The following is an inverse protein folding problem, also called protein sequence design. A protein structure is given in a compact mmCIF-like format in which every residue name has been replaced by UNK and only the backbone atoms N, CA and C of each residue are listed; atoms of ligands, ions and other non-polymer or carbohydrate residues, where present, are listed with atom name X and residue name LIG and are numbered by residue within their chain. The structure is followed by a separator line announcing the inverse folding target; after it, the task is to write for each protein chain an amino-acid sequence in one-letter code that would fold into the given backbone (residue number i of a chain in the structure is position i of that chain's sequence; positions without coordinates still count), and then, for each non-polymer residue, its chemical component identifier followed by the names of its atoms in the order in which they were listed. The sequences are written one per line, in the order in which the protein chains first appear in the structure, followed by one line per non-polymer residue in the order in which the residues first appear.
data_IF_690145779075
#
_entry.id   IF_690145779075
#
_cell.length_a   1.000
_cell.length_b   1.000
_cell.length_c   1.000
_cell.angle_alpha   90.00
_cell.angle_beta   90.00
_cell.angle_gamma   90.00
#
_symmetry.space_group_name_H-M   'P 1'
#
loop_
_entity.id
_entity.type
_entity.pdbx_description
1 polymer ?
#
# COMPACT_ATOMS: atom_id res chain seq x y z
N UNK A 1 6.36 -86.48 -35.64
CA UNK A 1 5.53 -86.47 -36.83
C UNK A 1 4.27 -85.73 -36.06
N UNK A 2 3.74 -84.90 -36.71
CA UNK A 2 2.58 -84.04 -36.83
C UNK A 2 2.41 -82.76 -36.24
N UNK A 3 1.63 -81.70 -37.05
CA UNK A 3 1.47 -80.68 -36.40
C UNK A 3 0.40 -80.04 -35.81
N UNK A 4 0.29 -78.81 -35.81
CA UNK A 4 -1.36 -78.04 -35.56
C UNK A 4 -1.89 -77.84 -34.05
N UNK A 5 -1.88 -76.89 -33.66
CA UNK A 5 -2.70 -75.85 -33.32
C UNK A 5 -4.00 -75.72 -32.80
N UNK A 6 -4.75 -74.98 -32.05
CA UNK A 6 -5.02 -73.26 -31.43
C UNK A 6 -5.06 -73.16 -29.96
N UNK A 7 -4.97 -71.96 -29.69
CA UNK A 7 -4.93 -70.87 -28.80
C UNK A 7 -5.73 -71.30 -26.93
N UNK A 8 -5.26 -70.32 -26.40
CA UNK A 8 -5.62 -69.24 -25.83
C UNK A 8 -4.88 -68.29 -24.62
N UNK A 9 -4.87 -67.08 -24.97
CA UNK A 9 -4.35 -65.55 -24.07
C UNK A 9 -4.21 -65.95 -22.77
N UNK A 10 -3.24 -65.50 -22.00
CA UNK A 10 -3.25 -63.98 -21.26
C UNK A 10 -2.11 -63.67 -20.76
N UNK A 11 -1.77 -62.11 -21.15
CA UNK A 11 -0.46 -61.36 -20.99
C UNK A 11 -0.32 -61.21 -19.82
N UNK A 12 1.20 -61.35 -19.26
CA UNK A 12 2.06 -60.56 -18.37
C UNK A 12 2.10 -58.95 -18.61
N UNK A 13 1.76 -58.12 -17.74
CA UNK A 13 1.93 -56.34 -17.96
C UNK A 13 2.59 -55.96 -16.19
N UNK A 14 4.05 -56.11 -16.51
CA UNK A 14 4.37 -55.39 -15.85
C UNK A 14 4.47 -53.33 -15.73
N UNK A 15 3.79 -52.68 -14.59
CA UNK A 15 3.49 -51.56 -14.85
C UNK A 15 4.66 -50.71 -14.06
N UNK A 16 4.91 -50.18 -14.98
CA UNK A 16 6.38 -48.99 -14.53
C UNK A 16 5.96 -47.73 -15.01
N UNK A 17 6.59 -47.28 -14.04
CA UNK A 17 6.33 -45.76 -13.44
C UNK A 17 5.91 -44.85 -14.33
N UNK A 18 5.86 -43.77 -13.36
CA UNK A 18 5.60 -42.17 -14.08
C UNK A 18 4.26 -41.70 -14.90
N UNK A 19 3.04 -41.39 -14.69
CA UNK A 19 2.43 -40.18 -15.24
C UNK A 19 3.09 -39.04 -15.18
N UNK A 20 3.98 -38.31 -16.45
CA UNK A 20 4.05 -37.43 -16.28
C UNK A 20 2.77 -35.93 -16.55
N UNK A 21 2.57 -35.68 -15.53
CA UNK A 21 1.60 -34.46 -15.34
C UNK A 21 1.78 -33.19 -16.09
N UNK A 22 2.13 -33.14 -17.40
CA UNK A 22 2.42 -31.95 -18.44
C UNK A 22 1.67 -31.39 -18.78
N UNK A 23 1.02 -29.83 -18.12
CA UNK A 23 0.41 -29.19 -18.45
C UNK A 23 0.49 -28.60 -19.99
N UNK A 24 -0.76 -28.40 -21.02
CA UNK A 24 -0.40 -28.37 -22.30
C UNK A 24 0.35 -27.00 -22.23
N UNK A 25 1.19 -26.80 -23.49
CA UNK A 25 1.90 -25.84 -23.71
C UNK A 25 1.45 -24.50 -24.06
N UNK A 26 0.04 -24.11 -24.44
CA UNK A 26 -0.79 -23.13 -24.66
C UNK A 26 -1.43 -22.67 -23.38
N UNK A 27 -1.89 -23.20 -22.43
CA UNK A 27 -2.04 -22.23 -21.24
C UNK A 27 -1.03 -21.96 -20.41
N UNK A 28 0.56 -22.66 -20.27
CA UNK A 28 1.27 -21.84 -19.76
C UNK A 28 1.79 -20.77 -20.36
N UNK A 29 1.66 -20.47 -21.41
CA UNK A 29 2.49 -19.20 -22.12
C UNK A 29 0.70 -18.31 -21.82
N UNK A 30 -0.71 -18.68 -21.98
CA UNK A 30 -1.11 -17.47 -21.88
C UNK A 30 -1.48 -17.00 -20.47
N UNK A 31 -0.98 -17.95 -19.35
CA UNK A 31 -1.20 -17.84 -18.08
C UNK A 31 0.09 -16.55 -17.83
N UNK A 32 1.55 -16.99 -18.43
CA UNK A 32 2.73 -16.51 -17.91
C UNK A 32 2.70 -14.88 -19.02
N UNK A 33 1.95 -15.17 -19.96
CA UNK A 33 1.33 -13.81 -21.12
C UNK A 33 0.33 -12.76 -20.02
N UNK A 34 -0.36 -13.60 -19.19
CA UNK A 34 -1.54 -12.58 -18.40
C UNK A 34 -0.33 -12.32 -16.90
N UNK A 35 0.55 -13.03 -16.56
CA UNK A 35 1.14 -12.17 -15.66
C UNK A 35 2.34 -11.42 -15.74
N UNK A 36 2.70 -11.57 -17.47
CA UNK A 36 3.72 -10.54 -17.62
C UNK A 36 2.87 -9.23 -17.83
N UNK A 37 1.33 -9.46 -18.25
CA UNK A 37 0.44 -8.08 -17.97
C UNK A 37 -0.09 -7.11 -17.30
N UNK A 38 0.94 -8.60 -15.80
CA UNK A 38 0.69 -7.87 -14.23
C UNK A 38 2.08 -7.75 -13.89
N UNK A 39 2.65 -6.64 -14.62
CA UNK A 39 3.91 -6.21 -14.72
C UNK A 39 3.13 -5.23 -14.26
N UNK A 40 3.37 -4.85 -13.27
CA UNK A 40 3.03 -3.18 -12.58
C UNK A 40 3.20 -2.17 -13.19
N UNK A 41 2.33 -1.47 -13.71
CA UNK A 41 1.72 -0.06 -14.74
C UNK A 41 3.29 0.63 -14.45
N UNK A 42 3.61 1.61 -15.81
CA UNK A 42 5.33 2.01 -15.48
C UNK A 42 5.17 3.25 -14.56
N UNK A 43 6.34 3.34 -13.20
CA UNK A 43 5.71 4.38 -12.48
C UNK A 43 5.76 5.39 -13.05
N UNK A 44 5.12 6.45 -11.92
CA UNK A 44 4.80 7.40 -12.41
C UNK A 44 4.95 8.75 -11.09
N UNK A 45 6.07 9.92 -11.51
CA UNK A 45 5.98 10.36 -10.41
C UNK A 45 4.78 11.27 -9.52
N UNK A 46 3.88 11.57 -10.09
CA UNK A 46 2.62 11.90 -10.23
C UNK A 46 1.17 11.27 -10.64
N UNK A 47 0.63 10.58 -9.73
CA UNK A 47 -0.90 9.84 -10.24
C UNK A 47 -1.95 10.18 -9.74
N UNK A 48 -2.65 10.39 -10.58
CA UNK A 48 -4.43 11.06 -10.06
C UNK A 48 -5.48 9.82 -10.62
N UNK A 49 -6.55 9.27 -9.41
CA UNK A 49 -7.09 9.00 -10.78
C UNK A 49 -8.69 9.41 -9.55
N UNK A 50 -9.63 10.20 -10.67
CA UNK A 50 -10.41 10.89 -10.09
C UNK A 50 -12.31 9.68 -10.72
N UNK A 51 -12.56 9.04 -10.42
CA UNK A 51 -13.56 8.10 -10.78
C UNK A 51 -14.39 8.06 -9.89
N UNK A 52 -15.35 8.76 -10.04
CA UNK A 52 -16.81 9.05 -9.22
C UNK A 52 -17.82 7.88 -8.71
N UNK A 53 -17.50 7.05 -9.85
CA UNK A 53 -19.05 6.29 -9.96
C UNK A 53 -18.07 4.56 -10.29
N UNK A 54 -16.83 4.86 -10.47
CA UNK A 54 -16.30 3.70 -10.55
C UNK A 54 -15.08 2.88 -9.92
N UNK A 55 -14.96 1.87 -9.42
CA UNK A 55 -14.18 1.36 -8.33
C UNK A 55 -12.32 1.35 -8.83
N UNK A 56 -11.83 1.60 -8.26
CA UNK A 56 -10.46 1.73 -8.06
C UNK A 56 -9.49 0.85 -7.33
N UNK A 57 -9.26 -0.33 -8.00
CA UNK A 57 -8.56 -1.51 -7.80
C UNK A 57 -6.87 -1.81 -8.50
N UNK A 58 -6.31 -2.03 -7.64
CA UNK A 58 -5.01 -2.71 -8.57
C UNK A 58 -3.59 -2.32 -7.99
N UNK A 59 -2.60 -2.36 -8.33
CA UNK A 59 -1.33 -2.08 -7.96
C UNK A 59 -0.68 -1.04 -8.64
N UNK A 60 -0.31 -0.32 -8.32
CA UNK A 60 0.28 1.47 -8.43
C UNK A 60 1.80 1.42 -7.93
N UNK A 61 2.43 1.95 -9.03
CA UNK A 61 3.90 2.42 -8.85
C UNK A 61 3.92 3.72 -8.81
N UNK A 62 4.61 4.56 -7.94
CA UNK A 62 5.12 6.40 -7.51
C UNK A 62 6.54 6.00 -7.30
N UNK A 63 7.04 6.99 -7.85
CA UNK A 63 8.34 7.30 -6.88
C UNK A 63 9.07 8.73 -7.20
N UNK A 64 9.84 9.51 -6.07
CA UNK A 64 10.11 11.09 -6.34
C UNK A 64 11.45 10.92 -7.04
N UNK A 65 11.94 10.10 -7.66
CA UNK A 65 13.25 10.11 -8.74
C UNK A 65 12.42 9.77 -10.29
N UNK A 66 11.13 9.14 -10.19
CA UNK A 66 10.66 9.24 -11.35
C UNK A 66 10.43 10.79 -12.22
N UNK A 67 10.56 10.57 -13.56
CA UNK A 67 10.47 11.99 -14.13
C UNK A 67 9.39 12.46 -14.42
N UNK A 68 8.57 13.80 -14.01
CA UNK A 68 7.63 13.72 -14.47
C UNK A 68 6.83 13.60 -15.79
N UNK A 69 5.80 12.69 -15.72
CA UNK A 69 5.81 12.62 -17.39
C UNK A 69 4.52 13.59 -17.86
N UNK A 70 4.94 13.71 -19.53
CA UNK A 70 3.40 14.28 -20.08
C UNK A 70 3.47 14.23 -21.17
N UNK A 71 2.23 13.84 -21.64
CA UNK A 71 1.01 13.93 -21.16
C UNK A 71 0.78 12.59 -20.11
N UNK A 72 0.20 12.78 -18.62
CA UNK A 72 0.21 12.11 -17.79
C UNK A 72 -0.47 10.00 -18.10
N UNK A 73 -0.03 9.98 -17.38
CA UNK A 73 -0.77 8.29 -18.00
C UNK A 73 -2.26 8.20 -17.26
N UNK A 74 -2.63 9.05 -16.47
CA UNK A 74 -4.12 8.93 -15.19
C UNK A 74 -4.29 10.36 -15.44
N UNK A 75 -5.01 10.31 -14.89
CA UNK A 75 -6.06 12.10 -14.76
C UNK A 75 -4.63 12.93 -14.26
N UNK A 76 -5.12 14.77 -14.64
CA UNK A 76 -4.26 15.20 -14.80
C UNK A 76 -4.12 15.37 -13.13
N UNK A 77 -2.84 15.75 -12.66
CA UNK A 77 -2.66 15.70 -11.30
C UNK A 77 -2.67 17.12 -11.19
N UNK A 78 -3.40 17.42 -9.46
CA UNK A 78 -3.67 18.80 -9.43
C UNK A 78 -2.24 19.53 -9.17
N UNK A 79 -2.16 20.84 -9.20
CA UNK A 79 -0.97 21.82 -9.47
C UNK A 79 -0.21 21.62 -8.12
N UNK A 80 -1.29 22.00 -6.71
CA UNK A 80 -1.16 21.59 -5.47
C UNK A 80 -0.53 20.25 -5.27
N UNK A 81 -0.91 19.46 -5.81
CA UNK A 81 -0.08 17.86 -5.95
C UNK A 81 1.15 18.01 -5.81
N UNK A 82 1.42 18.36 -7.01
CA UNK A 82 2.97 18.58 -8.50
C UNK A 82 3.83 19.50 -7.21
N UNK A 83 2.91 20.76 -6.98
CA UNK A 83 3.71 21.45 -6.04
C UNK A 83 4.49 21.17 -4.97
N UNK A 84 3.50 20.30 -3.92
CA UNK A 84 3.67 20.52 -2.54
C UNK A 84 4.48 18.81 -1.82
N UNK A 85 4.62 18.47 -3.17
CA UNK A 85 4.93 17.01 -2.91
C UNK A 85 6.35 16.22 -4.12
N UNK A 86 6.92 15.59 -3.44
CA UNK A 86 8.03 15.15 -4.65
C UNK A 86 7.37 14.14 -5.47
N UNK A 87 6.79 13.11 -5.10
CA UNK A 87 5.49 12.44 -5.70
C UNK A 87 4.19 11.79 -4.89
N UNK A 88 3.04 11.85 -5.71
CA UNK A 88 1.64 11.75 -5.00
C UNK A 88 1.14 10.30 -5.84
N UNK A 89 0.19 9.88 -5.24
CA UNK A 89 -0.23 9.03 -5.97
C UNK A 89 -1.88 9.32 -4.84
N UNK A 90 -3.01 9.49 -5.43
CA UNK A 90 -4.59 10.18 -5.45
C UNK A 90 -5.37 9.39 -5.97
N UNK A 91 -6.32 8.58 -5.61
CA UNK A 91 -7.65 7.73 -5.49
C UNK A 91 -8.88 9.00 -5.04
N UNK A 92 -9.60 8.59 -5.61
CA UNK A 92 -10.55 9.48 -5.55
C UNK A 92 -12.02 8.69 -6.08
N UNK A 93 -13.25 8.18 -5.15
CA UNK A 93 -14.32 7.70 -5.84
C UNK A 93 -15.66 8.98 -4.95
N UNK A 94 -16.66 8.29 -5.25
CA UNK A 94 -17.81 9.05 -4.90
C UNK A 94 -18.91 7.71 -3.94
N UNK A 95 -19.09 6.58 -4.97
CA UNK A 95 -19.92 5.65 -4.58
C UNK A 95 -19.02 4.55 -4.34
N UNK A 96 -18.22 4.27 -5.04
CA UNK A 96 -17.36 3.15 -5.21
C UNK A 96 -16.07 2.99 -3.96
N UNK A 97 -15.69 1.71 -3.75
CA UNK A 97 -14.67 0.92 -3.35
C UNK A 97 -13.53 1.53 -3.51
N UNK A 98 -12.40 1.93 -2.92
CA UNK A 98 -11.16 2.26 -3.30
C UNK A 98 -10.08 1.06 -2.94
N UNK A 99 -9.70 0.14 -2.90
CA UNK A 99 -8.67 -1.33 -2.62
C UNK A 99 -7.22 -1.25 -3.44
N UNK A 100 -5.89 -0.03 -2.81
CA UNK A 100 -5.10 -0.06 -3.53
C UNK A 100 -4.00 -0.29 -2.76
N UNK A 101 -2.94 -0.69 -3.60
CA UNK A 101 -2.05 -1.38 -3.33
C UNK A 101 -0.70 -0.51 -3.74
N UNK A 102 0.04 0.61 -2.89
CA UNK A 102 0.73 1.59 -3.97
C UNK A 102 2.34 1.51 -3.20
N UNK A 103 3.36 1.02 -4.47
CA UNK A 103 4.48 0.78 -4.32
C UNK A 103 5.29 2.16 -4.86
N UNK A 104 5.97 2.53 -3.61
CA UNK A 104 7.21 3.64 -3.49
C UNK A 104 8.37 3.85 -3.82
N UNK A 105 8.54 3.52 -5.43
CA UNK A 105 10.25 3.02 -5.77
C UNK A 105 10.98 4.51 -5.62
N UNK A 106 11.91 4.30 -4.92
CA UNK A 106 13.27 5.09 -4.49
C UNK A 106 13.90 4.57 -6.48
N UNK A 107 14.27 5.70 -7.54
CA UNK A 107 15.40 5.58 -8.11
C UNK A 107 17.06 4.90 -7.35
N UNK A 108 17.62 4.22 -8.45
CA UNK A 108 19.19 4.40 -7.83
C UNK A 108 19.47 5.47 -7.79
N UNK A 109 20.32 5.92 -6.64
CA UNK A 109 20.35 7.46 -6.32
C UNK A 109 21.36 8.31 -7.40
N UNK A 110 20.31 9.35 -7.27
CA UNK A 110 20.28 10.32 -7.82
C UNK A 110 20.60 11.42 -6.14
N UNK A 111 21.89 11.41 -5.79
CA UNK A 111 22.43 12.16 -4.82
C UNK A 111 22.51 13.58 -5.69
N UNK A 112 20.93 13.87 -5.37
CA UNK A 112 20.66 15.28 -4.98
C UNK A 112 21.79 16.00 -3.92
N UNK A 113 22.48 16.89 -4.54
CA UNK A 113 23.02 17.55 -3.14
C UNK A 113 22.40 18.32 -2.06
N UNK A 114 23.06 17.88 -0.93
CA UNK A 114 22.66 18.47 0.56
C UNK A 114 21.94 19.64 0.72
N UNK A 115 21.18 19.88 0.26
CA UNK A 115 20.21 20.86 1.32
C UNK A 115 19.54 20.37 2.29
N UNK A 116 20.09 20.34 4.13
CA UNK A 116 19.33 20.27 4.56
C UNK A 116 18.21 21.67 4.90
N UNK A 117 16.81 21.77 4.50
CA UNK A 117 16.30 22.75 4.80
C UNK A 117 16.46 23.25 6.32
N UNK A 118 17.11 24.68 5.92
CA UNK A 118 17.33 25.22 7.09
C UNK A 118 16.54 25.60 8.42
N UNK A 119 16.61 24.23 9.51
CA UNK A 119 15.00 24.56 10.67
C UNK A 119 15.54 24.96 11.40
N UNK A 120 16.46 25.73 11.38
CA UNK A 120 17.34 26.44 12.49
C UNK A 120 16.13 28.02 13.15
N UNK A 121 15.57 27.86 13.54
CA UNK A 121 14.65 28.93 13.82
C UNK A 121 13.20 28.75 13.67
N UNK A 122 12.86 27.81 13.01
CA UNK A 122 11.04 27.37 12.82
C UNK A 122 10.42 26.99 13.72
N UNK A 123 9.42 27.65 13.78
CA UNK A 123 8.38 26.77 14.69
C UNK A 123 7.72 25.48 14.87
N UNK A 124 7.81 24.73 15.56
CA UNK A 124 7.53 23.38 15.57
C UNK A 124 6.09 23.00 14.48
N UNK A 125 5.26 24.31 14.44
CA UNK A 125 4.33 23.98 13.25
C UNK A 125 4.87 24.04 12.04
N UNK A 126 5.45 24.79 11.77
CA UNK A 126 6.34 25.46 10.32
C UNK A 126 6.86 24.34 9.93
N UNK A 127 8.13 23.27 11.03
CA UNK A 127 8.71 22.40 10.51
C UNK A 127 7.90 21.36 10.05
N UNK A 128 7.02 21.36 10.43
CA UNK A 128 5.79 20.29 10.39
C UNK A 128 5.17 20.42 8.85
N UNK A 129 4.73 21.75 8.79
CA UNK A 129 4.17 22.41 7.40
C UNK A 129 5.95 22.05 5.75
N UNK A 130 6.37 21.99 6.46
CA UNK A 130 8.08 22.65 5.73
C UNK A 130 8.71 20.64 5.45
N UNK A 131 8.04 19.90 6.05
CA UNK A 131 8.74 18.68 6.01
C UNK A 131 6.99 17.84 5.20
N UNK A 132 6.00 18.41 5.65
CA UNK A 132 5.20 18.02 4.48
C UNK A 132 5.34 18.30 3.13
N UNK A 133 6.40 19.29 3.36
CA UNK A 133 6.84 20.15 1.71
C UNK A 133 7.71 18.95 1.38
N UNK A 134 8.00 18.11 0.06
CA UNK A 134 8.72 17.40 -0.49
C UNK A 134 7.74 15.92 -0.40
N UNK A 135 6.80 15.84 0.73
CA UNK A 135 6.70 14.44 1.05
C UNK A 135 6.53 13.69 -0.03
N UNK A 136 6.42 12.64 0.03
CA UNK A 136 5.87 11.60 -0.67
C UNK A 136 4.59 11.15 -0.46
N UNK A 137 3.30 11.12 -1.08
CA UNK A 137 2.20 11.58 -0.77
C UNK A 137 1.30 10.39 -1.36
N UNK A 138 0.49 9.56 -0.41
CA UNK A 138 -0.60 9.14 -0.94
C UNK A 138 -1.86 8.98 -0.39
N UNK A 139 -2.78 9.25 -0.98
CA UNK A 139 -4.41 9.76 -0.62
C UNK A 139 -5.38 8.62 -1.18
N UNK A 140 -6.23 8.61 -0.30
CA UNK A 140 -7.51 7.63 -0.79
C UNK A 140 -8.60 8.40 -0.17
N UNK A 141 -9.50 8.76 -1.26
CA UNK A 141 -10.76 9.16 -0.52
C UNK A 141 -12.32 8.88 -1.20
N UNK A 142 -13.07 8.20 -0.52
CA UNK A 142 -14.28 7.42 -0.87
C UNK A 142 -15.65 7.99 -0.07
N UNK A 143 -16.90 8.86 -0.70
CA UNK A 143 -18.07 9.81 0.17
C UNK A 143 -18.48 8.12 1.07
N UNK A 144 -19.07 7.11 0.21
CA UNK A 144 -19.77 6.59 0.45
C UNK A 144 -19.51 5.04 0.66
N UNK A 145 -18.25 5.09 -0.16
CA UNK A 145 -18.24 3.31 0.14
C UNK A 145 -16.44 3.60 1.28
N UNK A 146 -15.99 2.24 1.39
CA UNK A 146 -14.58 1.44 1.94
C UNK A 146 -13.61 1.96 1.69
N UNK A 147 -12.47 2.65 1.95
CA UNK A 147 -10.93 2.83 1.18
C UNK A 147 -10.11 2.00 2.33
N UNK A 148 -9.17 1.14 1.03
CA UNK A 148 -8.29 0.55 1.82
C UNK A 148 -6.96 0.63 0.87
N UNK A 149 -6.14 1.50 1.98
CA UNK A 149 -4.59 1.96 1.07
C UNK A 149 -3.37 0.93 1.70
N UNK A 150 -2.71 -0.08 0.53
CA UNK A 150 -1.71 -0.80 1.04
C UNK A 150 -0.27 -0.08 0.78
N UNK A 151 0.41 0.18 1.50
CA UNK A 151 1.85 0.61 1.24
C UNK A 151 2.73 -0.77 1.89
N UNK A 152 3.06 -1.70 0.80
CA UNK A 152 4.25 -2.28 1.46
C UNK A 152 5.25 -2.44 2.07
N UNK A 153 5.86 -1.31 1.51
CA UNK A 153 7.24 -0.65 1.75
C UNK A 153 7.59 0.37 1.34
N UNK A 154 8.38 0.69 1.96
CA UNK A 154 8.55 2.00 1.93
C UNK A 154 10.61 2.62 2.76
N UNK A 155 11.35 2.99 1.54
CA UNK A 155 12.73 3.34 1.83
C UNK A 155 12.84 4.29 1.38
N UNK A 156 12.93 5.80 2.58
CA UNK A 156 13.00 7.05 1.84
C UNK A 156 13.79 8.20 2.58
N UNK A 157 14.28 8.90 2.29
CA UNK A 157 14.48 9.89 2.71
C UNK A 157 13.31 10.95 3.07
N UNK A 158 12.43 11.17 2.46
CA UNK A 158 11.45 12.08 2.16
C UNK A 158 10.64 11.25 3.24
N UNK A 159 9.55 12.33 3.90
CA UNK A 159 8.48 11.98 4.52
C UNK A 159 7.70 11.09 3.98
N UNK A 160 7.03 10.12 4.58
CA UNK A 160 5.38 9.29 3.88
C UNK A 160 3.74 9.83 4.43
N UNK A 161 3.54 10.42 3.33
CA UNK A 161 2.38 10.91 4.11
C UNK A 161 1.06 10.30 3.39
N UNK A 162 0.26 9.84 4.11
CA UNK A 162 -0.71 8.97 3.99
C UNK A 162 -2.23 9.60 4.59
N UNK A 163 -2.85 9.35 3.47
CA UNK A 163 -4.45 10.10 3.57
C UNK A 163 -5.54 9.49 3.51
N UNK A 164 -5.90 8.51 4.37
CA UNK A 164 -7.39 8.05 4.17
C UNK A 164 -8.55 8.31 4.75
N UNK A 165 -9.80 8.94 3.39
CA UNK A 165 -10.83 9.53 4.44
C UNK A 165 -12.23 8.60 3.38
N UNK A 166 -13.32 8.63 4.42
CA UNK A 166 -14.46 8.15 3.89
C UNK A 166 -15.61 9.29 4.79
N UNK A 167 -16.42 9.15 4.22
CA UNK A 167 -17.82 9.36 5.10
C UNK A 167 -18.97 8.41 6.10
N UNK A 168 -18.99 7.24 4.99
CA UNK A 168 -19.64 6.12 5.27
C UNK A 168 -19.56 4.55 5.35
N UNK A 169 -18.09 4.81 4.88
CA UNK A 169 -17.22 3.51 4.71
C UNK A 169 -16.34 3.36 6.11
N UNK A 170 -15.52 2.09 5.60
CA UNK A 170 -14.35 1.31 6.81
C UNK A 170 -13.47 2.31 6.08
N UNK A 171 -12.30 2.63 6.49
CA UNK A 171 -11.05 3.23 6.43
C UNK A 171 -10.00 2.08 6.96
N UNK A 172 -9.40 1.47 5.93
CA UNK A 172 -8.11 0.91 6.89
C UNK A 172 -6.45 1.34 6.12
N UNK A 173 -5.55 0.96 6.35
CA UNK A 173 -4.70 1.58 6.15
C UNK A 173 -3.11 0.65 6.53
N UNK A 174 -2.74 -0.49 5.52
CA UNK A 174 -1.71 -1.06 5.95
C UNK A 174 -0.31 -0.26 5.87
N UNK A 175 -0.01 -0.10 6.74
CA UNK A 175 1.37 0.71 7.02
C UNK A 175 2.54 0.05 6.44
N UNK A 176 4.10 0.46 5.99
CA UNK A 176 5.02 -0.42 5.88
C UNK A 176 5.85 -0.82 6.96
N UNK A 177 6.71 -1.59 7.53
CA UNK A 177 7.26 -1.73 8.73
C UNK A 177 8.04 -0.41 8.87
N UNK A 178 8.71 -0.16 8.19
CA UNK A 178 9.66 1.29 7.97
C UNK A 178 9.18 2.82 8.59
N UNK A 179 7.83 2.50 8.80
CA UNK A 179 7.06 3.91 8.88
C UNK A 179 6.67 4.28 10.48
N UNK A 180 7.37 5.81 10.29
CA UNK A 180 8.25 6.30 11.62
C UNK A 180 7.35 7.35 11.88
N UNK A 181 6.61 7.89 12.70
CA UNK A 181 5.85 9.30 13.15
C UNK A 181 4.72 9.29 13.40
N UNK A 182 3.46 10.11 12.93
CA UNK A 182 2.41 10.22 13.39
C UNK A 182 1.03 9.29 12.63
N UNK A 183 0.57 9.13 13.92
CA UNK A 183 -1.16 8.06 13.29
C UNK A 183 -1.97 8.97 13.79
N UNK A 184 -2.72 9.67 12.81
CA UNK A 184 -3.90 10.74 13.62
C UNK A 184 -5.40 10.39 13.00
N UNK A 185 -6.68 10.09 13.97
CA UNK A 185 -7.58 9.57 13.07
C UNK A 185 -8.64 10.74 14.12
N UNK A 186 -9.52 10.22 13.22
CA UNK A 186 -10.94 11.10 13.63
C UNK A 186 -12.80 10.17 13.45
N UNK A 187 -13.44 10.24 13.76
CA UNK A 187 -14.18 9.34 13.49
C UNK A 187 -15.67 10.18 14.39
N UNK A 188 -16.58 10.25 13.68
CA UNK A 188 -17.54 11.24 14.69
C UNK A 188 -18.92 9.99 15.32
N UNK A 189 -19.09 8.87 14.83
CA UNK A 189 -20.10 7.72 15.13
C UNK A 189 -19.19 6.17 15.22
N UNK A 190 -17.94 6.18 14.63
CA UNK A 190 -17.60 4.92 14.27
C UNK A 190 -15.91 4.57 15.45
N UNK A 191 -15.95 3.90 14.73
CA UNK A 191 -14.78 2.28 15.85
C UNK A 191 -12.90 2.86 15.49
N UNK A 192 -12.34 2.78 16.31
CA UNK A 192 -11.04 2.89 15.46
C UNK A 192 -9.87 1.74 16.53
N UNK A 193 -9.51 0.67 15.48
CA UNK A 193 -9.09 -0.32 15.59
C UNK A 193 -7.24 -0.67 15.18
N UNK A 194 -5.98 -0.86 15.97
CA UNK A 194 -5.19 -0.79 15.50
C UNK A 194 -4.67 -2.22 15.41
N UNK A 195 -4.03 -2.93 14.26
CA UNK A 195 -3.74 -4.35 14.58
C UNK A 195 -2.33 -4.25 16.09
N UNK A 196 -2.07 -5.58 16.85
CA UNK A 196 -1.42 -5.77 18.27
C UNK A 196 -0.17 -5.11 18.01
N UNK A 197 0.40 -5.53 16.68
CA UNK A 197 2.21 -4.79 16.38
C UNK A 197 2.28 -2.86 15.98
N UNK A 198 1.18 -2.86 15.76
CA UNK A 198 0.93 -1.03 15.69
C UNK A 198 0.65 -0.80 16.77
N UNK A 199 -0.05 -0.84 18.22
CA UNK A 199 -0.85 -0.77 18.97
C UNK A 199 0.52 -0.85 20.30
N UNK A 200 1.52 -1.37 19.55
CA UNK A 200 2.76 -2.29 20.20
C UNK A 200 3.19 -1.04 20.59
N UNK A 201 3.59 -0.09 19.21
CA UNK A 201 4.67 0.44 18.81
C UNK A 201 4.03 2.10 19.48
N UNK A 202 2.98 1.98 19.98
CA UNK A 202 2.32 3.57 19.33
C UNK A 202 2.07 4.09 20.66
N UNK A 203 2.37 5.34 21.27
CA UNK A 203 2.02 5.67 22.21
C UNK A 203 1.38 6.89 21.95
N UNK A 204 0.13 7.00 22.42
CA UNK A 204 -0.56 8.50 22.66
C UNK A 204 -0.02 9.86 22.95
N UNK A 205 -1.11 10.40 22.24
CA UNK A 205 0.02 11.66 22.64
C UNK A 205 -1.10 13.09 22.91
N UNK A 206 -2.30 12.63 22.90
CA UNK A 206 -3.21 13.39 23.77
C UNK A 206 -3.33 13.30 25.16
N UNK A 207 -3.87 14.51 25.65
CA UNK A 207 -3.84 15.12 27.08
C UNK A 207 -5.50 14.05 27.57
N UNK A 208 -6.34 14.26 26.95
CA UNK A 208 -7.94 13.42 27.39
C UNK A 208 -7.72 12.47 26.11
N UNK A 209 -7.77 11.25 26.57
CA UNK A 209 -8.04 10.25 25.50
C UNK A 209 -9.80 10.21 25.19
N UNK A 210 -9.39 10.45 23.77
CA UNK A 210 -10.68 9.76 23.11
C UNK A 210 -10.79 8.97 22.53
N UNK A 211 -12.29 7.72 22.17
CA UNK A 211 -12.28 6.88 21.66
C UNK A 211 -12.59 7.63 19.78
N UNK A 212 -12.87 8.55 19.84
CA UNK A 212 -13.43 9.36 18.27
C UNK A 212 -12.16 9.82 17.84
N UNK A 213 -11.45 10.62 18.14
CA UNK A 213 -10.40 11.45 17.65
C UNK A 213 -9.26 10.92 18.73
N UNK A 214 -7.93 11.14 18.24
CA UNK A 214 -6.64 11.27 18.81
C UNK A 214 -5.67 11.12 17.87
N UNK A 215 -4.18 11.51 18.58
CA UNK A 215 -3.00 11.36 18.23
C UNK A 215 -2.28 10.10 18.49
N UNK A 216 -1.29 9.18 17.85
CA UNK A 216 -0.25 8.53 18.27
C UNK A 216 0.63 8.78 17.84
N UNK A 217 1.78 8.94 18.35
CA UNK A 217 3.23 8.73 17.97
C UNK A 217 3.68 7.19 17.90
N UNK A 218 4.03 6.61 16.82
CA UNK A 218 4.17 5.39 16.20
C UNK A 218 6.27 5.05 16.13
N UNK A 219 6.75 4.86 16.96
CA UNK A 219 8.20 4.41 16.64
C UNK A 219 8.36 3.71 15.95
N UNK A 220 9.70 3.51 15.42
CA UNK A 220 10.14 2.21 14.20
C UNK A 220 10.59 1.51 15.05
N UNK A 221 10.34 0.04 14.66
CA UNK A 221 11.08 -1.09 14.93
C UNK A 221 12.82 -0.99 15.06
N UNK A 222 13.09 -1.13 16.33
CA UNK A 222 14.61 -0.68 16.84
C UNK A 222 15.52 -1.62 16.00
N UNK A 223 15.24 -2.65 15.33
CA UNK A 223 15.99 -3.48 14.79
C UNK A 223 15.87 -3.51 13.03
N UNK A 224 15.09 -2.45 12.93
CA UNK A 224 15.51 -1.96 11.47
C UNK A 224 16.20 -0.90 11.14
N UNK A 225 17.31 -1.43 9.60
CA UNK A 225 18.11 -0.35 9.55
C UNK A 225 17.55 0.90 9.41
N UNK A 226 19.09 1.57 10.03
CA UNK A 226 18.56 2.96 9.71
C UNK A 226 18.24 3.60 8.78
N UNK A 227 19.10 2.87 7.71
CA UNK A 227 19.13 3.36 6.22
C UNK A 227 17.40 3.63 5.61
N UNK A 228 16.65 2.26 6.45
CA UNK A 228 15.10 2.01 5.93
C UNK A 228 14.45 3.18 6.24
N UNK A 229 14.96 3.83 7.63
CA UNK A 229 14.04 4.84 8.63
C UNK A 229 14.20 6.43 8.55
N UNK A 230 15.34 6.49 7.36
CA UNK A 230 15.97 8.26 7.63
C UNK A 230 16.70 8.17 8.85
N UNK A 231 17.27 7.12 9.31
CA UNK A 231 18.23 7.40 10.81
C UNK A 231 17.31 7.88 12.07
N UNK A 232 16.13 7.16 11.52
CA UNK A 232 14.54 7.83 12.60
C UNK A 232 14.91 9.70 12.52
N UNK A 233 14.91 9.88 11.62
CA UNK A 233 14.58 11.61 11.38
C UNK A 233 13.20 11.71 10.36
N UNK A 234 12.75 10.63 10.12
CA UNK A 234 11.89 10.53 8.91
C UNK A 234 10.36 10.58 10.04
N UNK A 235 9.73 12.03 9.63
CA UNK A 235 8.31 12.56 10.23
C UNK A 235 7.62 11.76 9.29
N UNK A 236 6.74 10.48 9.03
CA UNK A 236 6.19 10.13 8.41
C UNK A 236 4.63 10.49 9.18
N UNK A 237 3.89 10.41 7.92
CA UNK A 237 1.99 11.19 8.82
C UNK A 237 1.27 10.23 8.61
N UNK A 238 0.47 9.70 9.35
CA UNK A 238 -0.87 8.95 8.42
C UNK A 238 -2.31 9.70 9.26
N UNK A 239 -2.98 10.06 8.15
CA UNK A 239 -4.22 10.68 8.46
C UNK A 239 -5.44 9.60 8.13
N UNK A 240 -6.38 9.35 9.34
CA UNK A 240 -7.58 8.22 8.73
C UNK A 240 -8.42 9.19 9.53
N UNK A 241 -9.73 9.15 8.34
CA UNK A 241 -10.89 9.97 8.79
C UNK A 241 -11.90 9.14 8.83
N UNK A 242 -13.28 9.08 9.16
CA UNK A 242 -14.21 8.67 8.73
C UNK A 242 -15.54 8.86 9.44
N UNK A 243 -16.75 9.63 8.98
CA UNK A 243 -17.80 10.14 9.82
C UNK A 243 -18.64 8.86 10.45
N UNK A 244 -19.34 7.97 9.23
CA UNK A 244 -19.61 6.86 9.84
C UNK A 244 -18.74 5.25 9.47
N UNK A 245 -18.21 4.72 10.42
CA UNK A 245 -17.44 3.47 9.75
C UNK A 245 -16.54 3.58 10.58
N UNK A 246 -15.59 2.06 10.18
CA UNK A 246 -14.19 1.65 11.42
C UNK A 246 -13.34 2.41 10.66
N UNK A 247 -12.25 2.73 11.37
CA UNK A 247 -11.15 3.18 11.17
C UNK A 247 -10.05 1.98 11.63
N UNK A 248 -9.07 1.24 10.28
CA UNK A 248 -8.38 0.31 10.71
C UNK A 248 -6.77 0.46 10.04
N UNK A 249 -5.70 0.20 11.32
CA UNK A 249 -4.25 0.39 11.33
C UNK A 249 -3.43 -0.89 11.33
N UNK A 250 -2.88 -1.29 10.37
CA UNK A 250 -1.98 -2.42 10.74
C UNK A 250 -0.82 -1.87 9.94
N UNK A 251 0.11 -2.89 10.23
CA UNK A 251 1.78 -2.91 9.41
C UNK A 251 1.64 -4.04 8.17
N UNK A 252 2.02 -3.52 6.89
CA UNK A 252 2.67 -4.92 6.23
C UNK A 252 2.80 -6.17 6.60
N UNK A 253 2.48 -7.21 6.13
CA UNK A 253 2.75 -8.81 7.17
C UNK A 253 2.44 -8.82 8.62
N UNK A 254 1.33 -8.10 8.95
CA UNK A 254 0.87 -8.56 10.15
C UNK A 254 -0.17 -9.26 10.07
N UNK A 255 -0.09 -10.72 11.04
CA UNK A 255 -0.94 -11.76 10.77
C UNK A 255 -2.26 -11.28 11.51
N UNK A 256 -3.27 -10.58 10.73
CA UNK A 256 -4.31 -10.35 11.35
C UNK A 256 -5.05 -11.55 11.98
N UNK A 257 -5.49 -11.39 13.45
CA UNK A 257 -6.13 -12.49 13.52
C UNK A 257 -7.86 -11.85 12.75
N UNK A 258 -7.96 -13.14 12.04
CA UNK A 258 -9.10 -13.17 11.21
C UNK A 258 -10.09 -13.14 11.55
N UNK A 259 -11.10 -12.37 12.43
CA UNK A 259 -12.89 -11.93 13.25
C UNK A 259 -13.59 -12.91 11.69
N UNK A 260 -13.74 -13.96 11.33
CA UNK A 260 -14.60 -14.74 10.54
C UNK A 260 -15.67 -13.33 9.36
N UNK A 261 -16.14 -12.72 9.74
CA UNK A 261 -17.18 -12.02 8.92
C UNK A 261 -17.35 -11.04 8.70
N UNK A 262 -16.11 -9.87 8.45
CA UNK A 262 -16.08 -8.65 7.87
C UNK A 262 -15.27 -8.67 7.34
N UNK A 263 -15.27 -8.36 5.59
CA UNK A 263 -14.22 -8.67 4.53
C UNK A 263 -13.02 -6.96 5.19
N UNK A 264 -11.65 -8.22 5.16
CA UNK A 264 -10.33 -7.36 5.39
C UNK A 264 -9.48 -8.17 4.45
N UNK A 265 -9.75 -7.91 3.08
CA UNK A 265 -8.58 -8.02 1.92
C UNK A 265 -7.85 -7.19 2.11
N UNK A 266 -6.05 -7.94 2.68
CA UNK A 266 -4.76 -7.46 2.42
C UNK A 266 -4.49 -8.21 0.99
#
# INVERSE_FOLDING_TARGET
MSNLSTSENRRSVMISRTEDDTVPPGLAEAEMRELARQETDPPVRHLRIDWPSSTIKGRFAIGPSVPDMRPPLYDMPSPEDVQQNSSSAVFRSKTSPINVTVQVLHGQGSQTPHDAPATSGLNPVQVLQTMQQQAVFVSGKSTHNSVCLHIPQYVGRKPLHIRAASTSGHVTVVLPHSFNGLIRWNTESGLVSMSPLVHARTQRLDSEPSKKRGTAKMVVDPDLPGWMTGQGRRGDVCELSTHTGRLYVCLSGDKAQLGSKNCVIC
#
